data_IF_572102960553
#
_entry.id   IF_572102960553
#
_cell.length_a   1.000
_cell.length_b   1.000
_cell.length_c   1.000
_cell.angle_alpha   90.00
_cell.angle_beta   90.00
_cell.angle_gamma   90.00
#
_symmetry.space_group_name_H-M   'P 1'
#
loop_
_entity.id
_entity.type
_entity.pdbx_description
1 polymer ?
#
# COMPACT_ATOMS: atom_id res chain seq x y z
N UNK A 1 5.93 30.89 -24.72
CA UNK A 1 6.38 29.99 -24.16
C UNK A 1 6.59 29.64 -22.70
N UNK A 2 6.96 30.49 -21.69
CA UNK A 2 7.09 30.34 -20.45
C UNK A 2 5.92 29.44 -19.51
N UNK A 3 4.75 30.05 -20.04
CA UNK A 3 3.76 28.61 -19.51
C UNK A 3 3.78 27.43 -19.76
N UNK A 4 4.50 26.76 -20.77
CA UNK A 4 3.84 25.89 -20.68
C UNK A 4 5.80 24.43 -20.26
N UNK A 5 6.91 25.24 -19.35
CA UNK A 5 7.43 24.70 -19.04
C UNK A 5 7.27 24.83 -17.39
N UNK A 6 6.47 25.77 -16.78
CA UNK A 6 6.33 26.02 -15.34
C UNK A 6 5.01 24.61 -15.29
N UNK A 7 4.12 24.45 -16.30
CA UNK A 7 2.65 23.19 -16.28
C UNK A 7 3.90 21.74 -16.50
N UNK A 8 4.50 21.97 -17.07
CA UNK A 8 5.64 20.63 -17.14
C UNK A 8 6.46 20.04 -15.75
N UNK A 9 7.31 21.83 -15.20
CA UNK A 9 7.76 21.32 -14.02
C UNK A 9 7.02 21.11 -12.90
N UNK A 10 5.22 21.65 -12.62
CA UNK A 10 4.14 21.34 -12.01
C UNK A 10 4.27 19.76 -12.17
N UNK A 11 3.85 19.39 -13.27
CA UNK A 11 3.19 17.86 -13.30
C UNK A 11 4.39 16.62 -12.85
N UNK A 12 5.73 16.90 -13.42
CA UNK A 12 6.86 16.25 -12.59
C UNK A 12 6.46 16.50 -11.48
N UNK A 13 6.29 17.03 -10.29
CA UNK A 13 6.61 17.29 -9.28
C UNK A 13 5.18 16.54 -8.76
N UNK A 14 4.49 16.23 -9.34
CA UNK A 14 3.20 15.47 -8.90
C UNK A 14 3.20 14.32 -9.12
N UNK A 15 3.70 13.96 -10.28
CA UNK A 15 4.33 12.50 -10.60
C UNK A 15 4.93 11.80 -9.48
N UNK A 16 6.39 12.91 -9.11
CA UNK A 16 7.32 12.35 -7.67
C UNK A 16 6.76 11.79 -6.96
N UNK A 17 5.55 13.29 -6.43
CA UNK A 17 4.76 12.90 -5.04
C UNK A 17 4.06 11.72 -5.09
N UNK A 18 3.29 11.93 -6.36
CA UNK A 18 2.46 10.13 -6.23
C UNK A 18 3.39 9.19 -6.45
N UNK A 19 4.42 9.07 -6.70
CA UNK A 19 5.35 8.03 -6.81
C UNK A 19 5.73 7.58 -5.43
N UNK A 20 6.55 9.07 -4.28
CA UNK A 20 6.46 8.48 -3.62
C UNK A 20 5.05 7.94 -2.30
N UNK A 21 3.98 9.16 -2.46
CA UNK A 21 2.80 8.32 -1.91
C UNK A 21 2.50 6.68 -2.62
N UNK A 22 2.81 6.09 -3.22
CA UNK A 22 2.46 4.64 -3.46
C UNK A 22 3.35 3.79 -2.83
N UNK A 23 4.82 4.20 -2.97
CA UNK A 23 5.94 3.33 -2.14
C UNK A 23 5.53 3.55 -0.54
N UNK A 24 4.62 4.66 0.27
CA UNK A 24 4.92 4.78 1.56
C UNK A 24 2.99 4.07 1.71
N UNK A 25 2.38 3.72 1.08
CA UNK A 25 1.07 2.89 0.65
C UNK A 25 1.46 1.66 0.58
N UNK A 26 2.55 1.17 0.08
CA UNK A 26 2.87 -0.53 -0.50
C UNK A 26 3.50 -0.13 1.04
N UNK A 27 4.59 -0.19 1.89
CA UNK A 27 5.42 -0.33 3.03
C UNK A 27 4.26 0.01 3.94
N UNK A 28 3.34 0.56 4.09
CA UNK A 28 2.37 0.35 4.88
C UNK A 28 1.14 -0.42 4.97
N UNK A 29 0.81 -0.87 3.68
CA UNK A 29 0.45 -2.46 3.86
C UNK A 29 0.79 -3.47 4.08
N UNK A 30 2.89 -3.86 3.58
CA UNK A 30 3.37 -4.48 4.58
C UNK A 30 3.14 -4.62 5.50
N UNK A 31 3.61 -3.71 6.07
CA UNK A 31 3.49 -3.08 7.80
C UNK A 31 2.60 -3.84 8.72
N UNK A 32 0.96 -3.54 8.16
CA UNK A 32 0.02 -4.32 8.77
C UNK A 32 -0.14 -5.48 8.56
N UNK A 33 -0.06 -5.80 7.38
CA UNK A 33 0.12 -7.24 6.97
C UNK A 33 0.94 -8.13 8.16
N UNK A 34 2.06 -7.81 8.09
CA UNK A 34 3.58 -8.79 9.11
C UNK A 34 2.82 -8.39 10.24
N UNK A 35 2.71 -7.03 10.85
CA UNK A 35 1.61 -6.84 12.82
C UNK A 35 0.81 -7.99 12.78
N UNK A 36 -0.32 -8.15 11.94
CA UNK A 36 -1.33 -8.87 12.09
C UNK A 36 -1.10 -10.33 11.86
N UNK A 37 -0.11 -11.14 11.37
CA UNK A 37 0.28 -11.96 11.10
C UNK A 37 1.05 -12.47 12.15
N UNK A 38 1.83 -11.79 12.19
CA UNK A 38 2.49 -12.30 14.32
C UNK A 38 1.23 -12.15 15.34
N UNK A 39 0.16 -11.26 15.03
CA UNK A 39 -0.82 -11.44 16.07
C UNK A 39 -1.37 -12.38 16.03
N UNK A 40 -1.81 -13.50 14.60
CA UNK A 40 -2.64 -14.38 14.64
C UNK A 40 -2.07 -15.47 15.61
N UNK A 41 -0.42 -15.69 15.66
CA UNK A 41 0.25 -16.32 16.57
C UNK A 41 0.15 -15.99 17.91
N UNK A 42 0.22 -14.83 17.99
CA UNK A 42 -0.34 -14.57 19.52
C UNK A 42 -1.36 -14.69 19.91
N UNK A 43 -3.08 -14.54 18.93
CA UNK A 43 -4.13 -15.19 20.01
C UNK A 43 -4.10 -16.28 19.51
N UNK A 44 -3.70 -17.19 18.40
CA UNK A 44 -3.86 -18.86 18.96
C UNK A 44 -3.24 -18.96 19.88
N UNK A 45 -1.59 -18.65 20.15
CA UNK A 45 -1.42 -19.25 21.63
C UNK A 45 -2.08 -18.90 23.00
N UNK A 46 -2.90 -17.74 23.08
CA UNK A 46 -3.87 -17.15 24.28
C UNK A 46 -5.01 -18.21 23.88
N UNK A 47 -5.46 -19.20 22.77
CA UNK A 47 -6.79 -19.60 22.84
C UNK A 47 -7.42 -18.95 22.34
N UNK A 48 -7.09 -17.65 21.95
CA UNK A 48 -8.45 -16.58 21.56
C UNK A 48 -8.80 -16.85 19.74
N UNK A 49 -9.10 -18.31 19.85
CA UNK A 49 -9.40 -18.70 18.05
C UNK A 49 -10.46 -17.24 17.07
N UNK A 50 -11.14 -16.44 17.70
CA UNK A 50 -12.03 -15.46 17.07
C UNK A 50 -10.94 -14.17 16.96
N UNK A 51 -10.18 -13.96 17.77
CA UNK A 51 -9.25 -12.66 17.25
C UNK A 51 -8.49 -13.05 16.23
N UNK A 52 -7.42 -14.64 16.20
CA UNK A 52 -6.88 -15.12 15.55
C UNK A 52 -6.96 -15.16 14.15
N UNK A 53 -8.65 -15.44 14.10
CA UNK A 53 -9.51 -15.32 12.43
C UNK A 53 -9.65 -14.20 12.34
N UNK A 54 -9.88 -13.05 12.59
CA UNK A 54 -10.09 -11.51 12.89
C UNK A 54 -8.46 -10.94 12.03
N UNK A 55 -7.80 -11.32 12.84
CA UNK A 55 -5.98 -11.01 12.34
C UNK A 55 -5.46 -11.41 11.39
N UNK A 56 -6.07 -13.13 11.00
CA UNK A 56 -5.78 -13.61 9.45
C UNK A 56 -6.74 -13.14 8.20
N UNK A 57 -7.85 -12.55 8.64
CA UNK A 57 -8.46 -11.60 7.83
C UNK A 57 -7.80 -10.80 7.41
N UNK A 58 -7.18 -9.93 8.16
CA UNK A 58 -6.81 -8.37 7.97
C UNK A 58 -5.35 -8.40 6.96
N UNK A 59 -4.57 -9.72 7.43
CA UNK A 59 -3.28 -9.74 6.42
C UNK A 59 -4.22 -10.16 4.85
N UNK A 60 -5.47 -11.08 5.04
CA UNK A 60 -5.82 -11.12 3.88
C UNK A 60 -6.22 -9.68 3.14
N UNK A 61 -7.07 -9.17 3.68
CA UNK A 61 -7.44 -7.74 3.55
C UNK A 61 -6.22 -6.57 3.03
N UNK A 62 -5.14 -6.90 3.86
CA UNK A 62 -3.98 -6.52 2.84
C UNK A 62 -3.15 -6.64 1.88
N UNK A 63 -3.25 -8.33 1.56
CA UNK A 63 -2.32 -8.75 0.67
C UNK A 63 -3.58 -7.98 -0.53
N UNK A 64 -4.86 -8.07 -0.87
CA UNK A 64 -5.68 -7.81 -1.61
C UNK A 64 -5.49 -6.41 -2.22
N UNK A 65 -5.36 -5.46 -0.88
CA UNK A 65 -5.47 -4.13 -1.00
C UNK A 65 -3.34 -4.05 -2.00
N UNK A 66 -2.70 -4.43 -1.82
CA UNK A 66 -0.98 -4.47 -2.53
C UNK A 66 -1.79 -4.74 -4.13
N UNK A 67 -2.57 -5.61 -4.65
CA UNK A 67 -2.72 -5.91 -5.87
C UNK A 67 -3.86 -4.73 -6.61
N UNK A 68 -4.54 -3.90 -5.18
CA UNK A 68 -5.09 -2.01 -6.01
C UNK A 68 -3.78 -1.68 -6.40
N UNK A 69 -3.10 -1.11 -5.08
CA UNK A 69 -1.58 -0.48 -5.10
C UNK A 69 -0.75 -1.31 -6.31
N UNK A 70 -0.59 -1.97 -6.79
CA UNK A 70 0.30 -2.27 -7.92
C UNK A 70 -0.53 -1.77 -8.87
N UNK A 71 -1.73 -2.35 -9.08
CA UNK A 71 -2.56 -1.80 -10.34
C UNK A 71 -2.20 -0.41 -10.41
N UNK A 72 -2.38 0.62 -9.98
CA UNK A 72 -2.55 1.85 -9.51
C UNK A 72 -1.15 2.27 -10.00
N UNK A 73 -0.23 2.12 -9.49
CA UNK A 73 1.33 1.81 -9.83
C UNK A 73 2.07 1.91 -11.20
N UNK A 74 1.40 0.72 -11.56
CA UNK A 74 1.42 0.30 -12.87
C UNK A 74 0.64 1.28 -14.31
N UNK A 75 -0.75 1.40 -13.73
CA UNK A 75 -1.29 2.84 -14.76
C UNK A 75 -0.67 3.58 -14.45
N UNK A 76 -0.01 4.37 -13.85
CA UNK A 76 0.69 5.54 -13.61
C UNK A 76 2.43 5.53 -14.05
N UNK A 77 3.42 4.67 -14.32
CA UNK A 77 3.98 3.61 -14.73
C UNK A 77 4.03 4.11 -16.67
N UNK A 78 3.11 3.48 -16.88
CA UNK A 78 2.64 3.58 -18.91
C UNK A 78 1.94 4.93 -19.15
N UNK A 79 1.86 5.78 -18.45
CA UNK A 79 1.91 6.81 -18.75
C UNK A 79 3.30 8.05 -19.37
N UNK A 80 4.61 7.34 -18.77
CA UNK A 80 5.94 8.12 -18.92
C UNK A 80 6.37 8.21 -20.45
#
# INVERSE_FOLDING_TARGET
>A
MADNKAVEEFAMSEAEKTADALKDLERIEQEVAAEAEASVEDYDAMGDEGKAAEAAETVFEFEQAQIGTDMVGGELSEDK
#
